data_IF_896863881220
#
_entry.id   IF_896863881220
#
_cell.length_a   1.000
_cell.length_b   1.000
_cell.length_c   1.000
_cell.angle_alpha   90.00
_cell.angle_beta   90.00
_cell.angle_gamma   90.00
#
_symmetry.space_group_name_H-M   'P 1'
#
loop_
_entity.id
_entity.type
_entity.pdbx_description
1 polymer ?
2 non-polymer ?
3 water ?
#
# COMPACT_ATOMS: atom_id res chain seq x y z
N UNK A 8 -18.29 6.08 -14.80
CA UNK A 8 -17.33 6.00 -15.90
C UNK A 8 -17.27 7.29 -16.70
N UNK A 9 -18.37 8.06 -16.70
CA UNK A 9 -18.41 9.32 -17.41
C UNK A 9 -17.29 10.27 -16.98
N UNK A 10 -16.74 10.05 -15.79
CA UNK A 10 -15.63 10.87 -15.29
C UNK A 10 -14.30 10.52 -15.93
N UNK A 11 -14.17 9.33 -16.50
CA UNK A 11 -12.89 8.87 -17.04
C UNK A 11 -12.73 9.28 -18.50
N UNK A 12 -11.49 9.56 -18.89
CA UNK A 12 -11.16 9.83 -20.28
C UNK A 12 -11.15 8.54 -21.08
N UNK A 13 -11.82 8.54 -22.22
CA UNK A 13 -11.77 7.41 -23.14
C UNK A 13 -10.60 7.62 -24.08
N UNK A 14 -9.64 6.69 -24.06
CA UNK A 14 -8.41 6.81 -24.82
C UNK A 14 -8.52 5.93 -26.05
N UNK A 15 -8.08 6.44 -27.19
CA UNK A 15 -8.11 5.63 -28.40
C UNK A 15 -6.97 4.63 -28.40
N UNK A 16 -7.21 3.39 -28.83
CA UNK A 16 -6.14 2.38 -28.81
C UNK A 16 -4.89 2.77 -29.58
N UNK A 17 -5.01 3.64 -30.58
CA UNK A 17 -3.85 4.03 -31.38
C UNK A 17 -2.86 4.87 -30.58
N UNK A 18 -3.30 5.47 -29.48
CA UNK A 18 -2.44 6.28 -28.63
C UNK A 18 -1.63 5.46 -27.64
N UNK A 19 -1.88 4.16 -27.57
CA UNK A 19 -1.32 3.28 -26.56
C UNK A 19 -0.43 2.26 -27.24
N UNK A 20 0.81 2.13 -26.75
CA UNK A 20 1.72 1.07 -27.18
C UNK A 20 2.25 0.33 -25.95
N UNK A 21 1.91 -0.96 -25.87
CA UNK A 21 2.42 -1.82 -24.81
C UNK A 21 3.85 -2.23 -25.13
N UNK A 22 4.74 -2.15 -24.14
CA UNK A 22 6.16 -2.39 -24.35
C UNK A 22 6.73 -3.55 -23.55
N UNK A 23 6.23 -3.82 -22.35
CA UNK A 23 6.87 -4.80 -21.49
C UNK A 23 5.89 -5.26 -20.42
N UNK A 24 5.76 -6.57 -20.24
CA UNK A 24 4.87 -7.11 -19.21
C UNK A 24 5.44 -6.83 -17.83
N UNK A 25 4.59 -6.38 -16.90
CA UNK A 25 5.06 -6.09 -15.55
C UNK A 25 4.16 -6.69 -14.48
N UNK A 26 3.18 -7.51 -14.83
CA UNK A 26 2.39 -8.13 -13.77
C UNK A 26 1.20 -8.93 -14.24
N UNK A 27 0.43 -9.39 -13.24
CA UNK A 27 -0.89 -10.01 -13.34
C UNK A 27 -0.84 -11.43 -13.89
N UNK A 28 -1.97 -11.92 -14.41
CA UNK A 28 -2.00 -13.30 -14.87
C UNK A 28 -3.15 -13.73 -15.76
N UNK A 29 -4.17 -14.35 -15.16
CA UNK A 29 -5.10 -15.22 -15.89
C UNK A 29 -5.91 -14.48 -16.95
N UNK A 30 -6.59 -13.44 -16.54
CA UNK A 30 -7.49 -12.69 -17.42
C UNK A 30 -6.99 -11.39 -18.04
N UNK A 31 -5.72 -11.17 -17.92
CA UNK A 31 -5.12 -9.98 -18.49
C UNK A 31 -3.70 -9.87 -18.01
N UNK A 32 -3.00 -8.88 -18.57
CA UNK A 32 -1.64 -8.58 -18.13
C UNK A 32 -1.58 -7.11 -17.76
N UNK A 33 -0.53 -6.75 -17.03
CA UNK A 33 -0.17 -5.35 -16.81
C UNK A 33 1.11 -5.08 -17.56
N UNK A 34 1.12 -4.03 -18.37
CA UNK A 34 2.29 -3.63 -19.14
C UNK A 34 2.77 -2.25 -18.73
N UNK A 35 4.08 -2.04 -18.85
CA UNK A 35 4.60 -0.69 -19.01
C UNK A 35 4.47 -0.31 -20.48
N UNK A 36 4.01 0.92 -20.73
CA UNK A 36 3.87 1.39 -22.09
C UNK A 36 4.02 2.88 -22.22
N UNK A 37 3.62 3.42 -23.37
CA UNK A 37 3.67 4.85 -23.63
C UNK A 37 2.30 5.30 -24.10
N UNK A 38 1.90 6.50 -23.66
CA UNK A 38 0.62 7.10 -24.02
C UNK A 38 0.87 8.35 -24.85
N UNK A 39 0.20 8.43 -26.00
CA UNK A 39 0.33 9.56 -26.91
C UNK A 39 -0.94 10.40 -26.90
N UNK A 44 2.14 18.18 -26.41
CA UNK A 44 3.03 17.35 -25.61
C UNK A 44 3.67 16.21 -26.41
N UNK A 45 4.33 15.32 -25.69
CA UNK A 45 5.00 14.14 -26.24
C UNK A 45 4.63 12.96 -25.36
N UNK A 46 4.97 11.75 -25.83
CA UNK A 46 4.52 10.53 -25.18
C UNK A 46 5.05 10.41 -23.76
N UNK A 47 4.22 9.88 -22.87
CA UNK A 47 4.53 9.75 -21.45
C UNK A 47 4.42 8.29 -21.05
N UNK A 48 5.26 7.79 -20.13
CA UNK A 48 5.14 6.38 -19.73
C UNK A 48 3.91 6.16 -18.89
N UNK A 49 3.28 5.00 -19.08
CA UNK A 49 2.06 4.61 -18.39
C UNK A 49 2.14 3.13 -18.04
N UNK A 50 1.28 2.73 -17.11
CA UNK A 50 0.97 1.33 -16.89
C UNK A 50 -0.37 1.03 -17.51
N UNK A 51 -0.52 -0.18 -18.04
CA UNK A 51 -1.67 -0.56 -18.86
C UNK A 51 -2.15 -1.92 -18.37
N UNK A 52 -3.35 -1.97 -17.78
CA UNK A 52 -3.96 -3.24 -17.41
C UNK A 52 -5.02 -3.62 -18.42
N UNK A 53 -4.99 -4.88 -18.89
CA UNK A 53 -5.91 -5.34 -19.94
C UNK A 53 -6.89 -6.38 -19.38
N UNK A 54 -8.00 -6.52 -20.11
CA UNK A 54 -9.02 -7.54 -19.83
C UNK A 54 -9.31 -8.29 -21.13
N UNK A 55 -8.93 -9.58 -21.16
CA UNK A 55 -8.98 -10.36 -22.39
C UNK A 55 -10.41 -10.74 -22.76
N UNK A 56 -10.63 -10.96 -24.06
CA UNK A 56 -11.92 -11.38 -24.57
C UNK A 56 -12.38 -12.67 -23.90
N UNK A 57 -13.70 -12.82 -23.77
CA UNK A 57 -14.27 -13.89 -23.00
C UNK A 57 -14.60 -13.52 -21.56
N UNK A 58 -14.22 -12.32 -21.13
CA UNK A 58 -14.49 -11.90 -19.76
C UNK A 58 -15.98 -11.93 -19.48
N UNK A 59 -16.32 -12.25 -18.23
CA UNK A 59 -17.70 -12.32 -17.78
C UNK A 59 -18.24 -10.92 -17.47
N UNK A 60 -19.56 -10.86 -17.25
CA UNK A 60 -20.17 -9.60 -16.83
C UNK A 60 -19.59 -9.11 -15.50
N UNK A 61 -19.40 -10.03 -14.55
CA UNK A 61 -18.84 -9.63 -13.26
C UNK A 61 -17.40 -9.15 -13.41
N UNK A 62 -16.61 -9.83 -14.25
CA UNK A 62 -15.25 -9.36 -14.54
C UNK A 62 -15.27 -7.96 -15.12
N UNK A 63 -16.18 -7.70 -16.06
CA UNK A 63 -16.26 -6.37 -16.66
C UNK A 63 -16.66 -5.32 -15.63
N UNK A 64 -17.62 -5.66 -14.77
CA UNK A 64 -18.08 -4.73 -13.74
C UNK A 64 -16.94 -4.42 -12.76
N UNK A 65 -16.24 -5.46 -12.31
CA UNK A 65 -15.12 -5.25 -11.39
C UNK A 65 -13.98 -4.50 -12.06
N UNK A 66 -13.69 -4.82 -13.32
CA UNK A 66 -12.57 -4.18 -14.02
C UNK A 66 -12.83 -2.70 -14.24
N UNK A 67 -13.96 -2.37 -14.86
CA UNK A 67 -14.28 -0.96 -15.06
C UNK A 67 -14.62 -0.26 -13.74
N UNK A 68 -15.06 -1.02 -12.73
CA UNK A 68 -15.34 -0.42 -11.44
C UNK A 68 -14.09 0.08 -10.75
N UNK A 69 -12.98 -0.63 -10.90
CA UNK A 69 -11.70 -0.11 -10.40
C UNK A 69 -11.36 1.21 -11.07
N UNK A 70 -11.51 1.28 -12.39
CA UNK A 70 -11.26 2.54 -13.08
C UNK A 70 -12.20 3.62 -12.59
N UNK A 71 -13.48 3.29 -12.40
CA UNK A 71 -14.43 4.27 -11.92
C UNK A 71 -14.07 4.80 -10.55
N UNK A 72 -13.61 3.93 -9.66
CA UNK A 72 -13.19 4.36 -8.32
C UNK A 72 -11.97 5.26 -8.41
N UNK A 73 -10.95 4.83 -9.16
CA UNK A 73 -9.72 5.60 -9.30
C UNK A 73 -9.98 6.98 -9.90
N UNK A 74 -10.95 7.07 -10.81
CA UNK A 74 -11.27 8.35 -11.44
C UNK A 74 -11.92 9.34 -10.50
N UNK A 75 -12.43 8.89 -9.36
CA UNK A 75 -13.01 9.78 -8.36
C UNK A 75 -11.97 10.39 -7.43
N UNK A 76 -10.73 9.93 -7.47
CA UNK A 76 -9.69 10.38 -6.55
C UNK A 76 -8.71 11.32 -7.24
N UNK A 77 -8.21 12.29 -6.48
CA UNK A 77 -7.18 13.20 -6.98
C UNK A 77 -6.30 13.56 -5.79
N UNK A 78 -5.24 12.78 -5.59
CA UNK A 78 -4.35 12.98 -4.46
C UNK A 78 -2.95 12.51 -4.82
N UNK A 79 -1.96 13.24 -4.30
CA UNK A 79 -0.54 12.96 -4.52
C UNK A 79 -0.16 11.52 -4.19
N UNK A 80 -0.79 10.90 -3.19
CA UNK A 80 -0.38 9.58 -2.74
C UNK A 80 -1.37 8.50 -3.12
N UNK A 81 -2.10 8.73 -4.22
CA UNK A 81 -3.05 7.78 -4.78
C UNK A 81 -2.73 7.67 -6.26
N UNK A 82 -2.62 6.44 -6.78
CA UNK A 82 -2.25 6.24 -8.18
C UNK A 82 -3.25 6.96 -9.07
N UNK A 83 -2.74 7.71 -10.05
CA UNK A 83 -3.56 8.53 -10.92
C UNK A 83 -4.01 7.74 -12.15
N UNK A 84 -5.28 7.90 -12.51
CA UNK A 84 -5.83 7.30 -13.73
C UNK A 84 -5.63 8.25 -14.90
N UNK A 85 -5.05 7.72 -15.99
CA UNK A 85 -4.96 8.45 -17.25
C UNK A 85 -6.25 8.32 -18.05
N UNK A 86 -6.75 7.11 -18.19
CA UNK A 86 -8.02 6.90 -18.86
C UNK A 86 -8.28 5.42 -19.05
N UNK A 87 -9.32 5.14 -19.83
CA UNK A 87 -9.73 3.77 -20.10
C UNK A 87 -9.93 3.60 -21.61
N UNK A 88 -9.74 2.38 -22.07
CA UNK A 88 -10.25 1.93 -23.36
C UNK A 88 -11.38 0.98 -23.05
N UNK A 89 -12.62 1.42 -23.26
CA UNK A 89 -13.78 0.56 -23.12
C UNK A 89 -14.50 0.30 -24.44
N UNK A 90 -14.37 1.19 -25.43
CA UNK A 90 -15.07 1.00 -26.68
C UNK A 90 -14.47 -0.14 -27.51
N UNK A 91 -13.17 -0.32 -27.44
CA UNK A 91 -12.49 -1.33 -28.23
C UNK A 91 -12.04 -2.48 -27.34
N UNK A 92 -11.63 -3.57 -27.98
CA UNK A 92 -11.17 -4.77 -27.26
C UNK A 92 -9.73 -5.13 -27.70
N UNK A 93 -8.89 -5.56 -26.75
CA UNK A 93 -9.17 -5.72 -25.32
C UNK A 93 -9.36 -4.39 -24.59
N UNK A 94 -10.14 -4.40 -23.51
CA UNK A 94 -10.31 -3.19 -22.73
C UNK A 94 -9.09 -2.95 -21.87
N UNK A 95 -8.85 -1.68 -21.54
CA UNK A 95 -7.63 -1.32 -20.83
C UNK A 95 -7.91 -0.26 -19.79
N UNK A 96 -7.14 -0.31 -18.71
CA UNK A 96 -7.06 0.77 -17.73
C UNK A 96 -5.64 1.32 -17.77
N UNK A 97 -5.50 2.63 -17.92
CA UNK A 97 -4.22 3.27 -18.14
C UNK A 97 -3.97 4.24 -16.98
N UNK A 98 -2.84 4.06 -16.31
CA UNK A 98 -2.50 4.84 -15.13
C UNK A 98 -1.10 5.41 -15.27
N UNK A 99 -0.75 6.32 -14.38
CA UNK A 99 0.63 6.76 -14.30
C UNK A 99 1.53 5.56 -14.05
N UNK A 100 2.78 5.66 -14.50
CA UNK A 100 3.76 4.60 -14.35
C UNK A 100 4.68 4.92 -13.17
N UNK A 101 4.80 3.96 -12.26
CA UNK A 101 5.62 4.11 -11.06
C UNK A 101 6.92 3.33 -11.30
N UNK A 102 8.02 4.08 -11.44
CA UNK A 102 9.27 3.53 -11.97
C UNK A 102 9.89 2.47 -11.07
N UNK A 103 9.67 2.54 -9.76
CA UNK A 103 10.30 1.63 -8.81
C UNK A 103 9.42 0.46 -8.37
N UNK A 104 8.19 0.35 -8.85
CA UNK A 104 7.41 -0.85 -8.61
C UNK A 104 6.82 -0.95 -7.21
N UNK A 105 6.53 -2.18 -6.81
CA UNK A 105 5.86 -2.42 -5.55
C UNK A 105 6.81 -2.18 -4.39
N UNK A 106 6.28 -1.58 -3.32
CA UNK A 106 7.10 -1.16 -2.19
C UNK A 106 7.75 -2.34 -1.49
N UNK A 107 7.05 -3.48 -1.37
CA UNK A 107 7.64 -4.58 -0.61
C UNK A 107 8.87 -5.12 -1.32
N UNK A 108 8.76 -5.38 -2.62
CA UNK A 108 9.89 -5.86 -3.40
C UNK A 108 11.01 -4.83 -3.46
N UNK A 109 10.63 -3.55 -3.57
CA UNK A 109 11.60 -2.47 -3.66
C UNK A 109 12.47 -2.41 -2.41
N UNK A 110 11.85 -2.48 -1.24
CA UNK A 110 12.62 -2.45 0.00
C UNK A 110 13.53 -3.68 0.13
N UNK A 111 13.03 -4.85 -0.27
CA UNK A 111 13.83 -6.06 -0.13
C UNK A 111 15.05 -6.03 -1.04
N UNK A 112 14.95 -5.36 -2.18
CA UNK A 112 16.04 -5.30 -3.13
C UNK A 112 17.00 -4.15 -2.87
N UNK A 113 16.66 -3.28 -1.92
CA UNK A 113 17.43 -2.09 -1.57
C UNK A 113 17.69 -2.07 -0.07
N UNK A 114 17.98 -3.24 0.51
CA UNK A 114 18.10 -3.38 1.96
C UNK A 114 19.14 -2.41 2.54
N UNK A 115 18.73 -1.64 3.54
CA UNK A 115 19.65 -0.74 4.23
C UNK A 115 20.09 0.50 3.49
N UNK A 116 19.51 0.80 2.34
CA UNK A 116 20.05 1.86 1.48
C UNK A 116 19.44 3.24 1.75
N UNK A 117 18.45 3.35 2.64
CA UNK A 117 17.81 4.64 2.86
C UNK A 117 18.04 5.12 4.29
N UNK A 118 17.93 6.43 4.46
CA UNK A 118 18.01 7.01 5.80
C UNK A 118 16.71 6.74 6.54
N UNK A 119 16.78 6.80 7.87
CA UNK A 119 15.56 6.68 8.66
C UNK A 119 14.56 7.75 8.26
N UNK A 120 15.03 8.97 7.97
CA UNK A 120 14.11 10.04 7.61
C UNK A 120 13.41 9.75 6.28
N UNK A 121 14.12 9.14 5.32
CA UNK A 121 13.48 8.72 4.07
C UNK A 121 12.41 7.67 4.31
N UNK A 122 12.70 6.67 5.13
CA UNK A 122 11.70 5.64 5.43
C UNK A 122 10.47 6.26 6.08
N UNK A 123 10.67 7.14 7.06
CA UNK A 123 9.51 7.77 7.72
C UNK A 123 8.74 8.64 6.74
N UNK A 124 9.43 9.29 5.79
CA UNK A 124 8.74 10.07 4.79
C UNK A 124 7.86 9.21 3.89
N UNK A 125 8.31 7.99 3.57
CA UNK A 125 7.47 7.06 2.83
C UNK A 125 6.19 6.77 3.59
N UNK A 126 6.30 6.53 4.90
CA UNK A 126 5.12 6.27 5.72
C UNK A 126 4.19 7.46 5.79
N UNK A 127 4.74 8.68 5.83
CA UNK A 127 3.87 9.86 5.82
C UNK A 127 3.06 9.92 4.54
N UNK A 128 3.68 9.63 3.40
CA UNK A 128 2.96 9.65 2.14
C UNK A 128 1.85 8.63 2.12
N UNK A 129 2.16 7.40 2.52
CA UNK A 129 1.13 6.35 2.58
C UNK A 129 -0.01 6.79 3.48
N UNK A 130 0.31 7.34 4.64
CA UNK A 130 -0.72 7.77 5.59
C UNK A 130 -1.57 8.90 5.03
N UNK A 131 -0.96 9.81 4.29
CA UNK A 131 -1.73 10.90 3.68
C UNK A 131 -2.68 10.35 2.62
N UNK A 132 -2.21 9.41 1.79
CA UNK A 132 -3.12 8.74 0.88
C UNK A 132 -4.27 8.05 1.60
N UNK A 133 -3.96 7.34 2.69
CA UNK A 133 -5.00 6.62 3.43
C UNK A 133 -5.96 7.57 4.12
N UNK A 134 -5.47 8.68 4.68
CA UNK A 134 -6.36 9.67 5.25
C UNK A 134 -7.34 10.18 4.22
N UNK A 135 -6.85 10.50 3.02
CA UNK A 135 -7.72 10.89 1.92
C UNK A 135 -8.77 9.82 1.63
N UNK A 136 -8.34 8.56 1.46
CA UNK A 136 -9.30 7.50 1.16
C UNK A 136 -10.37 7.38 2.25
N UNK A 137 -9.94 7.36 3.52
CA UNK A 137 -10.90 7.17 4.61
C UNK A 137 -11.90 8.32 4.67
N UNK A 138 -11.42 9.55 4.47
CA UNK A 138 -12.32 10.68 4.51
C UNK A 138 -13.25 10.71 3.30
N UNK A 139 -12.82 10.11 2.19
CA UNK A 139 -13.66 9.89 1.00
C UNK A 139 -14.60 8.70 1.17
N UNK A 140 -14.61 8.06 2.34
CA UNK A 140 -15.48 6.91 2.65
C UNK A 140 -15.11 5.68 1.83
N UNK A 141 -13.83 5.48 1.57
CA UNK A 141 -13.34 4.30 0.87
C UNK A 141 -12.50 3.48 1.84
N UNK A 142 -12.91 2.22 2.06
CA UNK A 142 -12.16 1.29 2.90
C UNK A 142 -11.35 0.39 1.98
N UNK A 143 -10.05 0.30 2.23
CA UNK A 143 -9.18 -0.39 1.27
C UNK A 143 -9.29 -1.91 1.40
N UNK A 144 -9.18 -2.42 2.63
CA UNK A 144 -9.26 -3.83 3.04
C UNK A 144 -8.00 -4.66 2.73
N UNK A 145 -7.13 -4.15 1.87
CA UNK A 145 -5.93 -4.92 1.49
C UNK A 145 -4.70 -4.03 1.53
N UNK A 146 -4.60 -3.18 2.55
CA UNK A 146 -3.44 -2.27 2.66
C UNK A 146 -2.23 -3.08 3.11
N UNK A 147 -1.17 -3.01 2.32
CA UNK A 147 0.04 -3.81 2.50
C UNK A 147 1.10 -3.22 1.57
N UNK A 148 2.38 -3.41 1.91
CA UNK A 148 3.42 -2.82 1.09
C UNK A 148 3.34 -3.32 -0.34
N UNK A 149 2.87 -4.54 -0.55
CA UNK A 149 2.76 -5.05 -1.92
C UNK A 149 1.76 -4.27 -2.75
N UNK A 150 0.84 -3.51 -2.13
CA UNK A 150 -0.13 -2.72 -2.84
C UNK A 150 0.19 -1.24 -2.81
N UNK A 151 1.41 -0.88 -2.43
CA UNK A 151 1.93 0.49 -2.50
C UNK A 151 2.96 0.52 -3.62
N UNK A 152 2.91 1.55 -4.45
CA UNK A 152 3.82 1.68 -5.57
C UNK A 152 4.71 2.90 -5.34
N UNK A 153 5.92 2.86 -5.91
CA UNK A 153 6.96 3.86 -5.61
C UNK A 153 7.46 4.46 -6.92
N UNK A 154 7.56 5.81 -6.98
CA UNK A 154 8.08 6.44 -8.19
C UNK A 154 9.53 6.88 -7.98
N UNK A 155 10.09 7.52 -9.02
CA UNK A 155 11.50 7.93 -8.98
C UNK A 155 11.75 9.12 -8.07
N UNK A 156 10.74 9.72 -7.47
CA UNK A 156 10.94 10.68 -6.40
C UNK A 156 10.79 10.03 -5.03
N UNK A 157 10.70 8.70 -4.98
CA UNK A 157 10.46 7.93 -3.75
C UNK A 157 9.08 8.19 -3.18
N UNK A 158 8.16 8.73 -3.98
CA UNK A 158 6.80 8.97 -3.51
C UNK A 158 6.05 7.65 -3.51
N UNK A 159 5.40 7.34 -2.39
CA UNK A 159 4.62 6.11 -2.25
C UNK A 159 3.15 6.41 -2.48
N UNK A 160 2.50 5.59 -3.31
CA UNK A 160 1.10 5.81 -3.67
C UNK A 160 0.32 4.53 -3.47
N UNK A 161 -0.82 4.66 -2.80
CA UNK A 161 -1.71 3.52 -2.59
C UNK A 161 -2.32 3.11 -3.92
N UNK A 162 -2.41 1.79 -4.14
CA UNK A 162 -3.07 1.28 -5.34
C UNK A 162 -3.87 0.05 -4.98
N UNK A 163 -4.49 -0.54 -6.02
CA UNK A 163 -5.33 -1.73 -5.97
C UNK A 163 -6.70 -1.45 -5.38
N UNK A 164 -7.65 -1.03 -6.23
CA UNK A 164 -8.93 -0.51 -5.77
C UNK A 164 -10.08 -1.37 -6.29
N UNK A 165 -11.24 -1.20 -5.64
CA UNK A 165 -12.44 -1.92 -6.02
C UNK A 165 -13.00 -2.72 -4.86
N UNK A 166 -13.88 -3.68 -5.16
CA UNK A 166 -14.22 -4.73 -4.21
C UNK A 166 -13.90 -6.11 -4.78
N UNK A 167 -13.15 -6.15 -5.88
CA UNK A 167 -12.62 -7.38 -6.47
C UNK A 167 -11.32 -7.83 -5.82
N UNK A 168 -10.57 -6.91 -5.23
CA UNK A 168 -9.37 -7.25 -4.46
C UNK A 168 -8.36 -8.04 -5.28
N UNK A 185 -8.95 -13.63 3.04
CA UNK A 185 -8.33 -12.37 3.41
C UNK A 185 -6.84 -12.57 3.70
N UNK A 186 -6.03 -11.50 3.54
CA UNK A 186 -4.59 -11.60 3.88
C UNK A 186 -4.36 -11.48 5.38
N UNK A 187 -4.29 -12.63 6.04
CA UNK A 187 -4.48 -12.68 7.50
C UNK A 187 -3.48 -11.80 8.23
N UNK A 188 -2.20 -11.88 7.86
CA UNK A 188 -1.14 -11.22 8.62
C UNK A 188 -1.25 -9.70 8.62
N UNK A 189 -2.02 -9.15 7.69
CA UNK A 189 -2.20 -7.70 7.59
C UNK A 189 -3.55 -7.24 8.13
N UNK A 190 -4.42 -8.17 8.50
CA UNK A 190 -5.82 -7.86 8.72
C UNK A 190 -6.16 -7.73 10.21
N UNK A 191 -7.00 -6.76 10.52
CA UNK A 191 -7.37 -6.49 11.90
C UNK A 191 -8.22 -7.63 12.46
N UNK A 192 -8.18 -7.85 13.79
CA UNK A 192 -8.94 -8.98 14.37
C UNK A 192 -10.45 -8.93 14.10
N UNK A 193 -11.08 -7.75 14.15
CA UNK A 193 -12.52 -7.73 13.93
C UNK A 193 -12.85 -8.07 12.48
N UNK A 194 -11.94 -7.79 11.54
CA UNK A 194 -12.18 -8.11 10.15
C UNK A 194 -12.03 -9.60 9.90
N UNK A 195 -11.00 -10.21 10.50
CA UNK A 195 -10.88 -11.67 10.43
C UNK A 195 -12.09 -12.34 11.08
N UNK A 196 -12.43 -11.91 12.31
CA UNK A 196 -13.40 -12.66 13.11
C UNK A 196 -14.82 -12.52 12.59
N UNK A 197 -15.25 -11.31 12.22
CA UNK A 197 -16.66 -11.18 11.84
C UNK A 197 -16.84 -10.26 10.64
N UNK A 198 -15.79 -10.14 9.82
CA UNK A 198 -15.85 -9.47 8.52
C UNK A 198 -16.15 -7.97 8.64
N UNK A 199 -15.76 -7.33 9.73
CA UNK A 199 -15.97 -5.90 9.87
C UNK A 199 -14.78 -5.15 9.32
N UNK A 200 -14.89 -4.66 8.08
CA UNK A 200 -13.83 -3.87 7.45
C UNK A 200 -14.21 -2.40 7.51
N UNK A 201 -13.36 -1.58 8.14
CA UNK A 201 -13.57 -0.15 8.28
C UNK A 201 -12.24 0.56 8.08
N UNK A 202 -12.29 1.90 8.07
CA UNK A 202 -11.02 2.63 8.05
C UNK A 202 -10.17 2.31 9.26
N UNK A 203 -10.79 1.88 10.37
CA UNK A 203 -10.01 1.53 11.54
C UNK A 203 -9.32 0.18 11.38
N UNK A 204 -9.89 -0.76 10.62
CA UNK A 204 -9.13 -1.95 10.31
C UNK A 204 -8.02 -1.64 9.32
N UNK A 205 -8.23 -0.65 8.45
CA UNK A 205 -7.13 -0.18 7.60
C UNK A 205 -5.99 0.42 8.44
N UNK A 206 -6.32 1.05 9.56
CA UNK A 206 -5.26 1.56 10.44
C UNK A 206 -4.42 0.42 10.97
N UNK A 207 -5.06 -0.68 11.37
CA UNK A 207 -4.30 -1.85 11.78
C UNK A 207 -3.34 -2.27 10.69
N UNK A 208 -3.84 -2.34 9.45
CA UNK A 208 -2.99 -2.72 8.33
C UNK A 208 -1.85 -1.73 8.16
N UNK A 209 -2.16 -0.43 8.32
CA UNK A 209 -1.13 0.58 8.20
C UNK A 209 0.00 0.34 9.21
N UNK A 210 -0.35 -0.06 10.43
CA UNK A 210 0.69 -0.43 11.39
C UNK A 210 1.59 -1.55 10.90
N UNK A 211 1.00 -2.57 10.27
CA UNK A 211 1.84 -3.61 9.67
C UNK A 211 2.71 -3.02 8.57
N UNK A 212 2.16 -2.10 7.77
CA UNK A 212 2.95 -1.47 6.71
C UNK A 212 4.11 -0.68 7.30
N UNK A 213 3.88 0.02 8.41
CA UNK A 213 4.99 0.68 9.11
C UNK A 213 6.09 -0.32 9.43
N UNK A 214 5.72 -1.49 9.95
CA UNK A 214 6.70 -2.51 10.28
C UNK A 214 7.40 -3.03 9.01
N UNK A 215 6.65 -3.25 7.94
CA UNK A 215 7.27 -3.66 6.68
C UNK A 215 8.31 -2.64 6.21
N UNK A 216 7.97 -1.36 6.30
CA UNK A 216 8.89 -0.34 5.81
C UNK A 216 10.15 -0.31 6.67
N UNK A 217 9.98 -0.28 7.99
CA UNK A 217 11.14 -0.11 8.87
C UNK A 217 12.03 -1.35 8.90
N UNK A 218 11.53 -2.52 8.47
CA UNK A 218 12.34 -3.73 8.39
C UNK A 218 12.87 -3.99 7.00
N UNK A 219 12.61 -3.11 6.05
CA UNK A 219 12.98 -3.31 4.64
C UNK A 219 12.31 -4.55 4.07
N UNK A 220 11.04 -4.73 4.42
CA UNK A 220 10.25 -5.76 3.76
C UNK A 220 10.31 -7.13 4.38
N UNK A 221 10.56 -7.21 5.68
CA UNK A 221 10.46 -8.48 6.38
C UNK A 221 9.04 -9.03 6.30
N UNK A 222 8.91 -10.34 6.33
CA UNK A 222 7.59 -10.94 6.31
C UNK A 222 6.96 -10.88 7.70
N UNK A 223 5.80 -10.26 7.87
CA UNK A 223 5.21 -10.15 9.20
C UNK A 223 5.05 -11.51 9.86
N UNK A 224 5.47 -11.61 11.12
CA UNK A 224 5.37 -12.81 11.95
C UNK A 224 6.22 -13.94 11.40
N UNK A 225 7.13 -13.65 10.48
CA UNK A 225 8.07 -14.61 9.90
C UNK A 225 7.36 -15.90 9.53
N UNK A 226 7.76 -17.04 10.11
CA UNK A 226 7.24 -18.31 9.61
C UNK A 226 6.00 -18.80 10.33
N UNK A 227 5.45 -18.04 11.30
CA UNK A 227 4.21 -18.45 11.95
C UNK A 227 3.15 -18.72 10.89
N UNK A 228 2.35 -19.77 11.12
CA UNK A 228 1.22 -20.04 10.23
C UNK A 228 0.12 -19.00 10.45
N UNK A 229 -0.80 -18.89 9.48
CA UNK A 229 -1.94 -17.99 9.66
C UNK A 229 -2.66 -18.25 10.97
N UNK A 230 -2.90 -19.53 11.29
CA UNK A 230 -3.59 -19.82 12.54
C UNK A 230 -2.75 -19.43 13.73
N UNK A 231 -1.44 -19.64 13.66
CA UNK A 231 -0.56 -19.22 14.74
C UNK A 231 -0.59 -17.69 14.89
N UNK A 232 -0.69 -16.95 13.79
CA UNK A 232 -0.72 -15.49 13.89
C UNK A 232 -2.00 -15.04 14.60
N UNK A 233 -3.15 -15.53 14.15
CA UNK A 233 -4.41 -15.18 14.78
C UNK A 233 -4.41 -15.49 16.26
N UNK A 234 -3.88 -16.65 16.63
CA UNK A 234 -3.79 -17.05 18.03
C UNK A 234 -2.85 -16.12 18.80
N UNK A 235 -1.68 -15.81 18.22
CA UNK A 235 -0.75 -14.91 18.91
C UNK A 235 -1.37 -13.55 19.14
N UNK A 236 -2.07 -13.03 18.15
CA UNK A 236 -2.70 -11.71 18.29
C UNK A 236 -3.78 -11.76 19.36
N UNK A 237 -4.60 -12.81 19.35
CA UNK A 237 -5.69 -12.89 20.32
C UNK A 237 -5.16 -13.02 21.75
N UNK A 238 -3.98 -13.62 21.92
CA UNK A 238 -3.34 -13.71 23.23
C UNK A 238 -2.54 -12.46 23.57
N UNK A 239 -2.59 -11.42 22.75
CA UNK A 239 -1.96 -10.16 23.08
C UNK A 239 -0.54 -9.97 22.57
N UNK A 240 0.02 -10.92 21.82
CA UNK A 240 1.36 -10.73 21.27
C UNK A 240 1.30 -9.76 20.10
N UNK A 241 2.39 -9.02 19.93
CA UNK A 241 2.51 -8.08 18.82
C UNK A 241 3.90 -8.23 18.19
N UNK A 242 4.02 -7.77 16.95
CA UNK A 242 5.31 -7.79 16.28
C UNK A 242 6.35 -7.02 17.11
N UNK A 243 7.57 -7.52 17.22
CA UNK A 243 8.60 -6.84 18.02
C UNK A 243 9.20 -5.66 17.26
N UNK A 244 9.96 -4.85 17.98
CA UNK A 244 10.55 -3.65 17.40
C UNK A 244 11.50 -4.03 16.27
N UNK A 245 11.42 -3.38 15.10
CA UNK A 245 12.49 -3.53 14.11
C UNK A 245 13.82 -3.01 14.63
N UNK A 246 14.91 -3.50 14.04
CA UNK A 246 16.21 -2.88 14.28
C UNK A 246 16.20 -1.42 13.84
N UNK A 247 16.99 -0.62 14.54
CA UNK A 247 17.18 0.77 14.22
C UNK A 247 15.90 1.59 14.04
N UNK A 248 14.88 1.30 14.83
CA UNK A 248 13.56 1.91 14.67
C UNK A 248 13.39 3.03 15.68
N UNK A 249 13.03 4.24 15.24
CA UNK A 249 12.73 5.30 16.19
C UNK A 249 11.67 4.89 17.20
N UNK A 250 11.93 5.20 18.47
CA UNK A 250 10.95 4.92 19.52
C UNK A 250 9.56 5.47 19.18
N UNK A 251 9.49 6.69 18.66
CA UNK A 251 8.19 7.27 18.33
C UNK A 251 7.46 6.43 17.29
N UNK A 252 8.19 5.90 16.31
CA UNK A 252 7.61 5.10 15.23
C UNK A 252 7.09 3.76 15.75
N UNK A 253 7.85 3.11 16.64
CA UNK A 253 7.36 1.86 17.22
C UNK A 253 6.13 2.09 18.09
N UNK A 254 6.14 3.13 18.93
CA UNK A 254 4.97 3.46 19.71
C UNK A 254 3.75 3.65 18.82
N UNK A 255 3.92 4.32 17.67
CA UNK A 255 2.78 4.58 16.80
C UNK A 255 2.25 3.30 16.17
N UNK A 256 3.13 2.42 15.66
CA UNK A 256 2.60 1.17 15.10
C UNK A 256 1.93 0.33 16.19
N UNK A 257 2.47 0.34 17.42
CA UNK A 257 1.83 -0.39 18.51
C UNK A 257 0.40 0.09 18.77
N UNK A 258 0.18 1.41 18.70
CA UNK A 258 -1.16 1.92 18.91
C UNK A 258 -2.09 1.63 17.74
N UNK A 259 -1.53 1.42 16.54
CA UNK A 259 -2.35 0.93 15.44
C UNK A 259 -2.87 -0.47 15.69
N UNK A 260 -2.21 -1.25 16.54
CA UNK A 260 -2.54 -2.66 16.80
C UNK A 260 -3.33 -2.85 18.09
N UNK A 261 -4.09 -1.84 18.51
CA UNK A 261 -4.96 -2.03 19.66
C UNK A 261 -6.10 -2.97 19.31
N UNK A 262 -6.36 -3.92 20.20
CA UNK A 262 -7.46 -4.86 19.99
C UNK A 262 -8.77 -4.11 19.80
N UNK A 263 -9.03 -3.15 20.67
CA UNK A 263 -10.27 -2.38 20.61
C UNK A 263 -10.16 -1.33 19.51
N UNK A 264 -11.01 -1.47 18.49
CA UNK A 264 -10.99 -0.61 17.31
C UNK A 264 -11.02 0.87 17.66
N UNK A 265 -11.87 1.24 18.62
CA UNK A 265 -12.06 2.65 18.96
C UNK A 265 -10.82 3.29 19.55
N UNK A 266 -9.87 2.49 20.03
CA UNK A 266 -8.67 3.04 20.66
C UNK A 266 -7.56 3.30 19.65
N UNK A 267 -7.69 2.82 18.41
CA UNK A 267 -6.66 3.08 17.43
C UNK A 267 -6.69 4.55 16.99
N UNK A 268 -5.54 5.09 16.59
CA UNK A 268 -5.53 6.43 15.98
C UNK A 268 -6.34 6.45 14.70
N UNK A 269 -6.88 7.63 14.38
CA UNK A 269 -7.44 7.82 13.05
C UNK A 269 -6.28 8.17 12.11
N UNK A 270 -6.54 8.08 10.81
CA UNK A 270 -5.46 8.45 9.89
C UNK A 270 -5.06 9.91 10.04
N UNK A 271 -6.02 10.79 10.38
CA UNK A 271 -5.66 12.17 10.68
C UNK A 271 -4.59 12.24 11.76
N UNK A 272 -4.75 11.44 12.83
CA UNK A 272 -3.78 11.45 13.91
C UNK A 272 -2.41 10.98 13.42
N UNK A 273 -2.40 9.92 12.60
CA UNK A 273 -1.15 9.35 12.10
C UNK A 273 -0.40 10.36 11.24
N UNK A 274 -1.11 11.02 10.33
CA UNK A 274 -0.47 12.03 9.47
C UNK A 274 0.11 13.13 10.31
N UNK A 275 -0.65 13.59 11.31
CA UNK A 275 -0.19 14.68 12.15
C UNK A 275 1.11 14.29 12.86
N UNK A 276 1.14 13.10 13.46
CA UNK A 276 2.31 12.69 14.23
C UNK A 276 3.52 12.53 13.33
N UNK A 277 3.34 11.90 12.17
CA UNK A 277 4.47 11.72 11.26
C UNK A 277 4.99 13.06 10.75
N UNK A 278 4.07 13.98 10.41
CA UNK A 278 4.44 15.34 10.00
C UNK A 278 5.37 15.99 11.01
N UNK A 279 4.98 15.92 12.29
CA UNK A 279 5.72 16.58 13.34
C UNK A 279 7.08 15.92 13.56
N UNK A 280 7.14 14.60 13.43
CA UNK A 280 8.42 13.91 13.56
C UNK A 280 9.36 14.29 12.43
N UNK A 281 8.83 14.41 11.21
CA UNK A 281 9.69 14.74 10.06
C UNK A 281 10.15 16.19 10.14
N UNK A 282 9.30 17.08 10.63
CA UNK A 282 9.66 18.50 10.71
C UNK A 282 10.64 18.78 11.85
N UNK A 283 10.71 17.90 12.86
CA UNK A 283 11.71 17.95 13.92
C UNK A 283 12.52 16.65 13.87
N UNK A 284 13.37 16.49 12.85
CA UNK A 284 13.93 15.16 12.57
C UNK A 284 14.84 14.61 13.65
N UNK A 285 15.34 15.44 14.56
CA UNK A 285 16.10 14.91 15.69
C UNK A 285 15.24 14.00 16.56
N UNK A 286 13.91 14.16 16.51
CA UNK A 286 13.03 13.29 17.28
C UNK A 286 13.18 11.84 16.87
N UNK A 287 13.63 11.60 15.64
CA UNK A 287 13.76 10.23 15.12
C UNK A 287 15.02 9.54 15.61
N UNK A 288 15.94 10.27 16.25
CA UNK A 288 17.21 9.67 16.66
C UNK A 288 17.08 8.82 17.92
N UNK A 289 16.04 9.03 18.72
CA UNK A 289 15.79 8.20 19.89
C UNK A 289 15.22 6.87 19.44
N UNK A 290 15.99 5.79 19.58
CA UNK A 290 15.59 4.49 19.07
C UNK A 290 14.96 3.64 20.16
N UNK A 291 13.98 2.85 19.77
CA UNK A 291 13.48 1.82 20.67
C UNK A 291 14.49 0.68 20.77
N UNK A 292 14.53 0.08 21.96
CA UNK A 292 15.41 -1.05 22.19
C UNK A 292 15.05 -2.21 21.25
N UNK A 293 16.06 -2.86 20.69
CA UNK A 293 15.88 -4.04 19.86
C UNK A 293 16.23 -5.29 20.66
N UNK A 294 15.33 -6.27 20.66
CA UNK A 294 15.55 -7.53 21.35
C UNK A 294 16.35 -8.48 20.48
N UNK A 295 17.65 -8.68 20.75
CA UNK A 295 18.45 -9.54 19.89
C UNK A 295 18.03 -11.00 20.05
N UNK A 296 17.91 -11.69 18.92
CA UNK A 296 17.59 -13.12 18.90
C UNK A 296 18.83 -13.98 18.98
N UNK A 297 20.02 -13.36 18.90
CA UNK A 297 21.32 -14.04 18.95
C UNK A 297 22.26 -13.20 19.79
N UNK A 298 23.13 -13.87 20.55
CA UNK A 298 24.18 -13.19 21.30
C UNK A 298 25.55 -13.69 20.85
N UNK A 299 26.45 -12.75 20.60
CA UNK A 299 27.83 -13.05 20.25
C UNK A 299 28.71 -12.55 21.39
N UNK A 300 29.33 -13.49 22.11
CA UNK A 300 30.17 -13.19 23.27
C UNK A 300 31.63 -13.35 22.84
N UNK A 301 32.38 -12.24 22.85
CA UNK A 301 33.79 -12.35 22.54
C UNK A 301 34.64 -11.98 23.76
N UNK A 302 35.71 -12.73 24.02
CA UNK A 302 36.72 -12.36 25.03
C UNK A 302 37.48 -11.10 24.59
X LIG B 1 9.70 -1.88 -12.61
X LIG B 1 8.07 -2.06 -12.11
X LIG B 1 7.21 -0.97 -12.16
X LIG B 1 5.88 -1.07 -11.78
X LIG B 1 5.14 0.06 -11.84
X LIG B 1 3.79 0.11 -11.92
X LIG B 1 2.99 -0.96 -11.79
X LIG B 1 1.65 -0.86 -11.88
X LIG B 1 0.88 -1.95 -11.75
X LIG B 1 1.53 -3.27 -11.52
X LIG B 1 -0.47 -1.89 -11.83
X LIG B 1 -1.11 -2.93 -11.70
X LIG B 1 -1.12 -0.67 -12.04
X LIG B 1 -2.51 -0.62 -12.13
X LIG B 1 -3.15 -0.50 -13.36
X LIG B 1 -2.57 -0.84 -9.44
X LIG B 1 -4.53 -0.45 -13.46
X LIG B 1 -5.31 -0.53 -12.31
X LIG B 1 -4.69 -0.65 -11.07
X LIG B 1 -3.30 -0.69 -10.98
X LIG B 1 -2.24 -0.41 -14.80
X LIG B 1 -0.34 0.48 -12.17
X LIG B 1 1.05 0.37 -12.09
X LIG B 1 1.87 1.50 -12.21
X LIG B 1 3.25 1.32 -12.13
X LIG B 1 5.42 -2.32 -11.34
X LIG B 1 6.27 -3.42 -11.29
X LIG B 1 7.59 -3.30 -11.68
X LIG B 1 9.62 -2.46 -14.28
#
# INVERSE_FOLDING_TARGET
>A
GDPNQAVLKFTTEIHPSCVTRQKVIGAGEFGEVYKGMLKTSSGKKEVPVAIKTLKAGYTEKQRVDFLGEAGIMGQFSHHNIIRLEGVISKYKPMMIITEYMENGALDKFLREKDGEFSVLQLVGMLRGIAAGMKYLANMNYVHRDLAARNILVNSNLVCKVSDFGLSRVLEDDPEATYTTSGGKIPIRWTAPEAISYRKFTSASDVWSFGIVMWEVMTYGERPYWELSNHEVMKAINDGFRLPTPMDCPSAIYQLMMQCWQQERARRPKFADIVSILDKLIRAPDSLKTLADFDPRVSIRLPSTSG
>B hetero
1 P17 S2 C3 C8 C7 N9 C10 N15 C14 N19 C20 C18 O21 C17 C22 C27 CL1 C26 C25 C24 C23 CL2 C16 C13 C12 N11 C6 C5 C4 C1
#
